data_IF_970213212703
#
_entry.id   IF_970213212703
#
_cell.length_a   1.000
_cell.length_b   1.000
_cell.length_c   1.000
_cell.angle_alpha   90.00
_cell.angle_beta   90.00
_cell.angle_gamma   90.00
#
_symmetry.space_group_name_H-M   'P 1'
#
loop_
_entity.id
_entity.type
_entity.pdbx_description
1 polymer ?
#
# COMPACT_ATOMS: atom_id res chain seq x y z
N UNK A 1 2.52 -31.76 -51.48
CA UNK A 1 2.47 -30.39 -50.72
C UNK A 1 1.02 -29.76 -50.85
N UNK A 2 0.47 -29.85 -49.14
CA UNK A 2 -0.27 -29.42 -49.08
C UNK A 2 -0.61 -27.87 -48.21
N UNK A 3 -0.31 -26.90 -49.20
CA UNK A 3 -0.12 -25.72 -48.30
C UNK A 3 -1.64 -25.63 -47.90
N UNK A 4 -1.93 -25.12 -46.82
CA UNK A 4 -3.32 -25.38 -46.44
C UNK A 4 -3.60 -23.44 -46.30
N UNK A 5 -4.39 -23.31 -47.35
CA UNK A 5 -4.64 -21.59 -47.51
C UNK A 5 -5.29 -20.84 -46.55
N UNK A 6 -5.81 -21.73 -45.46
CA UNK A 6 -6.74 -20.72 -44.32
C UNK A 6 -5.46 -20.60 -43.67
N UNK A 7 -3.88 -20.76 -43.37
CA UNK A 7 -3.45 -20.40 -42.38
C UNK A 7 -3.32 -19.06 -42.28
N UNK A 8 -3.73 -18.59 -41.35
CA UNK A 8 -3.63 -17.20 -40.98
C UNK A 8 -1.76 -17.27 -41.15
N UNK A 9 -1.87 -15.83 -41.37
CA UNK A 9 -0.35 -15.04 -42.17
C UNK A 9 0.43 -15.35 -40.56
N UNK A 10 1.22 -15.57 -40.35
CA UNK A 10 2.34 -15.87 -39.47
C UNK A 10 2.42 -14.04 -38.95
N UNK A 11 1.45 -13.55 -38.47
CA UNK A 11 1.04 -12.31 -37.63
C UNK A 11 2.57 -12.35 -36.77
N UNK A 12 3.25 -12.18 -36.11
CA UNK A 12 4.52 -11.68 -34.97
C UNK A 12 3.69 -10.89 -34.40
N UNK A 13 2.54 -11.45 -33.62
CA UNK A 13 2.08 -10.62 -32.47
C UNK A 13 3.20 -10.99 -31.48
N UNK A 14 3.56 -9.58 -31.28
CA UNK A 14 4.25 -8.98 -30.23
C UNK A 14 3.90 -10.14 -29.19
N UNK A 15 4.22 -11.58 -28.54
CA UNK A 15 4.51 -12.36 -27.46
C UNK A 15 3.89 -10.98 -25.89
N UNK A 16 2.83 -11.01 -25.64
CA UNK A 16 1.99 -10.10 -24.63
C UNK A 16 3.12 -9.70 -23.84
N UNK A 17 4.02 -8.58 -24.17
CA UNK A 17 5.05 -8.19 -23.59
C UNK A 17 4.67 -8.24 -22.03
N UNK A 18 5.36 -9.12 -21.28
CA UNK A 18 5.31 -9.11 -19.86
C UNK A 18 6.09 -8.13 -19.26
N UNK A 19 4.65 -6.98 -18.71
CA UNK A 19 4.90 -5.20 -18.66
C UNK A 19 5.96 -5.44 -17.78
N UNK A 20 6.97 -4.85 -17.90
CA UNK A 20 8.32 -5.38 -17.45
C UNK A 20 7.55 -4.21 -16.10
N UNK A 21 8.00 -4.54 -14.75
CA UNK A 21 7.87 -4.27 -13.88
C UNK A 21 8.72 -2.34 -13.71
N UNK A 22 8.35 -1.85 -12.80
CA UNK A 22 9.08 -0.01 -12.64
C UNK A 22 10.54 -0.32 -11.50
N UNK A 23 11.74 -0.19 -11.53
CA UNK A 23 12.95 -0.19 -10.51
C UNK A 23 11.96 -0.22 -9.27
N UNK A 24 12.75 -0.99 -8.76
CA UNK A 24 12.32 -1.16 -7.19
C UNK A 24 12.34 -0.08 -6.36
N UNK A 25 13.60 0.91 -6.72
CA UNK A 25 13.78 2.17 -5.80
C UNK A 25 12.33 3.24 -6.14
N UNK A 26 11.39 3.24 -7.40
CA UNK A 26 10.46 3.50 -7.77
C UNK A 26 9.39 3.37 -7.40
N UNK A 27 8.78 2.07 -7.07
CA UNK A 27 8.27 1.72 -6.26
C UNK A 27 8.10 1.63 -4.88
N UNK A 28 9.35 1.91 -3.90
CA UNK A 28 9.24 2.40 -2.82
C UNK A 28 9.32 3.81 -2.58
N UNK A 29 10.00 4.65 -3.22
CA UNK A 29 9.51 6.11 -3.32
C UNK A 29 7.83 6.37 -3.34
N UNK A 30 7.05 5.64 -4.11
CA UNK A 30 6.17 5.71 -4.32
C UNK A 30 5.03 5.22 -3.15
N UNK A 31 5.34 3.89 -2.65
CA UNK A 31 5.00 3.49 -1.59
C UNK A 31 5.13 4.69 -0.25
N UNK A 32 6.42 5.19 0.02
CA UNK A 32 6.40 5.79 1.09
C UNK A 32 5.43 7.19 0.58
N UNK A 33 5.36 7.79 -0.61
CA UNK A 33 4.59 8.90 -1.28
C UNK A 33 3.37 8.92 -0.40
N UNK A 34 2.55 7.45 -1.20
CA UNK A 34 1.15 7.37 -0.75
C UNK A 34 0.79 6.88 0.59
N UNK A 35 2.11 6.07 2.03
CA UNK A 35 1.70 5.78 3.21
C UNK A 35 1.72 7.84 3.73
N UNK A 36 3.02 8.83 3.46
CA UNK A 36 2.75 9.74 3.66
C UNK A 36 1.19 10.60 3.73
N UNK A 37 1.36 10.90 2.08
CA UNK A 37 0.25 11.21 1.58
C UNK A 37 -1.59 11.07 2.26
N UNK A 38 -1.78 10.09 2.33
CA UNK A 38 -2.41 8.98 3.05
C UNK A 38 -2.52 9.24 4.68
N UNK A 39 -1.80 9.31 5.17
CA UNK A 39 -1.25 9.40 6.91
C UNK A 39 -2.04 11.14 6.81
N UNK A 40 -1.65 11.77 5.59
CA UNK A 40 -1.98 12.93 6.58
C UNK A 40 -2.89 13.72 6.33
N UNK A 41 -3.56 12.92 4.51
CA UNK A 41 -5.48 13.35 4.36
C UNK A 41 -5.96 12.91 5.21
N UNK A 42 -6.04 11.28 6.21
CA UNK A 42 -6.83 10.96 6.95
C UNK A 42 -6.61 11.82 7.85
N UNK A 43 -5.45 11.96 8.71
CA UNK A 43 -5.52 12.86 9.77
C UNK A 43 -6.66 14.42 9.73
N UNK A 44 -6.14 14.96 8.34
CA UNK A 44 -6.78 16.05 8.60
C UNK A 44 -8.52 15.52 8.64
N UNK A 45 -8.95 14.75 7.78
CA UNK A 45 -10.26 14.40 7.71
C UNK A 45 -10.76 13.78 9.02
N UNK A 46 -9.90 13.26 9.76
CA UNK A 46 -10.44 12.95 11.23
C UNK A 46 -10.29 14.12 12.39
N UNK A 47 -9.37 15.00 11.90
CA UNK A 47 -9.22 16.50 12.66
C UNK A 47 -10.35 17.15 12.50
N UNK A 48 -10.93 17.11 11.00
CA UNK A 48 -12.38 17.85 10.80
C UNK A 48 -13.10 17.46 11.37
N UNK A 49 -13.49 15.87 11.30
CA UNK A 49 -14.84 14.89 11.95
C UNK A 49 -14.64 15.60 13.71
N UNK A 50 -13.52 15.37 13.90
CA UNK A 50 -13.63 15.48 15.32
C UNK A 50 -14.04 16.89 15.73
N UNK A 51 -13.41 18.10 15.35
CA UNK A 51 -13.70 19.54 15.61
C UNK A 51 -15.40 19.51 15.14
N UNK A 52 -16.05 19.06 14.33
CA UNK A 52 -17.90 19.25 13.77
C UNK A 52 -17.62 18.67 14.75
N UNK A 53 -17.72 17.20 15.51
CA UNK A 53 -18.51 16.68 16.77
C UNK A 53 -18.48 17.61 17.69
N UNK A 54 -17.09 18.21 18.32
CA UNK A 54 -17.08 18.90 19.73
C UNK A 54 -18.08 20.47 19.25
N UNK A 55 -17.89 21.14 18.00
CA UNK A 55 -19.08 21.91 18.46
C UNK A 55 -20.22 21.78 18.06
N UNK A 56 -20.91 20.59 17.69
CA UNK A 56 -22.18 19.97 17.83
C UNK A 56 -22.68 19.60 19.29
N UNK A 57 -21.77 19.43 20.20
CA UNK A 57 -21.77 19.33 21.67
C UNK A 57 -21.71 20.97 22.71
N UNK A 58 -21.27 21.99 21.95
CA UNK A 58 -21.25 23.60 22.49
C UNK A 58 -20.12 23.59 23.10
N UNK A 59 -18.85 22.57 22.66
CA UNK A 59 -17.64 23.14 22.67
C UNK A 59 -17.47 24.51 22.69
N UNK A 60 -17.14 25.74 23.43
CA UNK A 60 -17.03 27.16 22.97
C UNK A 60 -15.43 27.00 22.11
N UNK A 61 -14.99 27.67 21.27
CA UNK A 61 -13.65 27.91 21.00
C UNK A 61 -12.14 28.49 21.96
N UNK A 62 -12.32 28.65 22.85
CA UNK A 62 -11.53 28.93 24.14
C UNK A 62 -11.11 27.55 24.28
N UNK A 63 -11.58 26.70 24.70
CA UNK A 63 -10.95 25.23 25.02
C UNK A 63 -11.38 23.90 23.87
N UNK A 64 -11.83 24.61 22.78
CA UNK A 64 -11.35 23.35 21.75
C UNK A 64 -10.14 22.84 21.65
N UNK A 65 -9.09 23.56 21.00
CA UNK A 65 -7.61 22.86 20.60
C UNK A 65 -7.70 21.85 22.01
N UNK A 66 -7.65 21.96 22.95
CA UNK A 66 -7.26 21.29 24.14
C UNK A 66 -8.32 20.03 24.25
N UNK A 67 -9.44 20.36 24.05
CA UNK A 67 -10.56 18.90 23.94
C UNK A 67 -10.11 18.29 22.36
N UNK A 68 -9.81 18.90 21.85
CA UNK A 68 -9.33 17.67 20.61
C UNK A 68 -8.03 17.38 20.55
N UNK A 69 -7.21 17.96 21.40
CA UNK A 69 -5.84 17.09 21.55
C UNK A 69 -6.06 15.95 22.18
N UNK A 70 -7.09 16.22 23.13
CA UNK A 70 -7.23 15.10 24.44
C UNK A 70 -7.95 14.03 23.25
N UNK A 71 -8.56 14.54 22.81
CA UNK A 71 -9.51 13.14 22.01
C UNK A 71 -9.09 12.55 20.89
N UNK A 72 -8.18 13.41 19.97
CA UNK A 72 -7.26 12.88 19.48
C UNK A 72 -5.99 11.86 19.94
N UNK A 73 -5.59 12.39 21.05
CA UNK A 73 -4.55 11.08 21.99
C UNK A 73 -4.96 9.93 22.64
N UNK A 74 -5.94 10.26 23.29
CA UNK A 74 -6.39 9.40 24.69
C UNK A 74 -7.50 8.62 24.25
N UNK A 75 -8.52 8.83 23.60
CA UNK A 75 -9.62 8.71 23.07
C UNK A 75 -9.78 7.66 22.22
N UNK A 76 -11.04 7.17 21.98
CA UNK A 76 -11.04 6.27 21.18
C UNK A 76 -11.38 6.57 19.62
N UNK A 77 -10.88 8.24 19.36
CA UNK A 77 -10.48 8.65 18.08
C UNK A 77 -9.35 8.16 17.94
N UNK A 78 -8.11 8.36 18.55
CA UNK A 78 -6.46 7.91 18.75
C UNK A 78 -6.72 6.29 18.07
N UNK A 79 -7.22 5.06 18.56
CA UNK A 79 -7.84 4.39 18.30
C UNK A 79 -7.65 3.96 16.44
N UNK A 80 -9.18 4.36 16.74
CA UNK A 80 -9.65 4.77 14.80
C UNK A 80 -8.68 5.64 13.91
N UNK A 81 -7.77 7.02 14.37
CA UNK A 81 -7.01 7.01 13.50
C UNK A 81 -5.65 6.23 13.61
N UNK A 82 -4.90 5.28 14.68
CA UNK A 82 -4.39 4.25 14.51
C UNK A 82 -4.56 3.07 12.99
N UNK A 83 -5.67 2.61 13.68
CA UNK A 83 -6.16 1.85 12.49
C UNK A 83 -6.20 2.32 11.00
N UNK A 84 -6.50 3.43 11.22
CA UNK A 84 -7.13 4.02 9.76
C UNK A 84 -5.29 4.18 9.01
N UNK A 85 -4.71 4.73 9.91
CA UNK A 85 -2.92 4.69 9.80
C UNK A 85 -2.36 3.57 8.94
N UNK A 86 -2.64 2.33 9.82
CA UNK A 86 -2.44 1.27 9.35
C UNK A 86 -2.38 0.67 8.39
N UNK A 87 -4.40 0.83 7.80
CA UNK A 87 -4.41 0.57 6.74
C UNK A 87 -3.91 1.32 5.58
N UNK A 88 -3.71 2.25 5.98
CA UNK A 88 -2.42 3.43 4.55
C UNK A 88 -1.68 2.68 4.33
N UNK A 89 -0.75 1.93 5.70
CA UNK A 89 0.52 1.42 5.53
C UNK A 89 0.33 0.10 4.85
N UNK A 90 -0.85 -0.31 5.28
CA UNK A 90 -1.24 -1.93 4.16
C UNK A 90 -1.29 -1.74 2.79
N UNK A 91 -1.87 -0.65 2.39
CA UNK A 91 -1.84 0.11 0.93
C UNK A 91 -0.75 0.45 0.36
N UNK A 92 -0.16 1.03 1.27
CA UNK A 92 1.40 1.47 0.66
C UNK A 92 2.12 0.11 -0.14
N UNK A 93 2.29 -0.84 1.12
CA UNK A 93 3.03 -1.91 0.97
C UNK A 93 2.37 -2.48 -0.33
N UNK A 94 0.83 -2.49 -0.53
CA UNK A 94 0.58 -3.48 -1.89
C UNK A 94 0.60 -2.71 -3.04
N UNK A 95 0.31 -1.07 -2.97
CA UNK A 95 0.92 -0.74 -4.63
C UNK A 95 1.91 -0.83 -4.71
N UNK A 96 3.33 -0.40 -4.12
CA UNK A 96 4.85 -1.08 -4.14
C UNK A 96 4.92 -2.15 -4.77
N UNK A 97 5.15 -3.13 -3.91
CA UNK A 97 4.45 -4.99 -4.72
C UNK A 97 4.14 -4.68 -5.73
N UNK A 98 2.92 -4.21 -6.51
CA UNK A 98 2.24 -4.16 -7.56
C UNK A 98 2.62 -3.50 -8.81
N UNK A 99 3.88 -2.23 -8.57
CA UNK A 99 4.53 -1.92 -9.36
C UNK A 99 5.67 -2.02 -9.78
N UNK A 100 6.82 -3.24 -8.82
CA UNK A 100 8.17 -3.77 -9.11
C UNK A 100 7.91 -5.20 -9.78
N UNK A 101 6.59 -6.04 -9.78
CA UNK A 101 6.59 -7.26 -10.11
C UNK A 101 7.73 -8.11 -9.96
N UNK A 102 8.84 -8.01 -9.45
CA UNK A 102 9.59 -9.06 -9.04
C UNK A 102 10.86 -8.24 -7.69
N UNK A 103 10.78 -9.32 -6.87
CA UNK A 103 11.51 -9.20 -5.46
C UNK A 103 10.14 -8.50 -4.52
N UNK A 104 9.03 -8.90 -4.92
CA UNK A 104 8.25 -7.71 -3.92
C UNK A 104 8.33 -7.97 -2.85
N UNK A 105 8.78 -8.51 -2.20
CA UNK A 105 8.50 -8.85 -0.22
C UNK A 105 9.89 -8.15 -0.17
N UNK A 106 10.86 -8.08 -0.69
CA UNK A 106 12.47 -7.30 -0.78
C UNK A 106 12.03 -5.89 -0.76
N UNK A 107 11.57 -5.26 -1.86
CA UNK A 107 11.15 -4.28 -1.46
C UNK A 107 9.85 -3.83 -0.36
N UNK A 108 8.89 -4.82 -0.45
CA UNK A 108 8.36 -4.27 1.30
C UNK A 108 8.58 -4.12 2.07
N UNK A 109 10.00 -4.67 2.75
CA UNK A 109 10.82 -4.91 3.59
C UNK A 109 11.74 -3.64 3.84
N UNK A 110 12.22 -3.43 2.84
CA UNK A 110 12.75 -1.88 2.39
C UNK A 110 11.97 -0.93 2.65
N UNK A 111 10.74 -0.85 1.87
CA UNK A 111 10.13 0.55 2.54
C UNK A 111 9.28 0.53 3.59
N UNK A 112 9.37 -0.95 4.31
CA UNK A 112 8.54 -0.92 6.15
C UNK A 112 10.02 -0.26 6.87
N UNK A 113 11.04 -0.86 6.20
CA UNK A 113 12.44 -0.52 7.39
C UNK A 113 12.28 1.02 6.94
N UNK A 114 12.24 1.82 6.17
CA UNK A 114 12.30 3.28 5.71
C UNK A 114 10.94 3.89 6.33
N UNK A 115 9.88 3.32 6.04
CA UNK A 115 8.47 4.30 6.89
C UNK A 115 8.88 4.22 8.58
N UNK A 116 9.21 3.04 8.85
CA UNK A 116 9.39 2.59 10.70
C UNK A 116 10.60 3.72 10.83
N UNK A 117 12.05 3.92 10.40
CA UNK A 117 12.70 5.33 10.62
C UNK A 117 12.35 6.59 10.41
N UNK A 118 11.66 6.83 8.92
CA UNK A 118 11.07 8.15 9.48
C UNK A 118 9.63 8.25 10.23
N UNK A 119 8.72 7.36 10.91
CA UNK A 119 8.37 7.63 11.46
C UNK A 119 8.86 8.34 13.10
N UNK A 120 9.88 7.04 13.28
CA UNK A 120 10.66 7.26 14.07
C UNK A 120 11.46 8.63 14.40
N UNK A 121 11.58 9.60 13.84
CA UNK A 121 12.47 10.88 13.70
C UNK A 121 11.44 11.29 13.76
N UNK A 122 9.77 11.60 13.75
CA UNK A 122 9.00 11.99 13.41
C UNK A 122 8.44 12.50 14.50
N UNK A 123 8.37 11.16 15.60
CA UNK A 123 7.78 11.27 16.84
C UNK A 123 8.86 11.52 17.68
N UNK A 124 8.63 12.62 18.55
CA UNK A 124 9.66 13.42 19.59
C UNK A 124 10.18 12.27 20.78
N UNK A 125 10.64 12.66 21.48
CA UNK A 125 10.55 12.35 22.94
C UNK A 125 9.42 11.54 23.50
N UNK A 126 8.92 10.66 23.42
CA UNK A 126 8.20 10.14 24.11
C UNK A 126 8.44 9.11 25.39
N UNK A 127 7.24 9.45 26.49
CA UNK A 127 7.34 8.72 27.64
C UNK A 127 7.38 7.43 27.89
N UNK A 128 6.81 6.92 26.71
CA UNK A 128 6.04 5.56 26.88
C UNK A 128 7.30 4.64 25.36
N UNK A 129 8.52 4.65 25.70
CA UNK A 129 9.42 3.60 24.81
C UNK A 129 8.88 2.34 24.35
N UNK A 130 8.20 1.45 25.29
CA UNK A 130 7.85 0.24 24.78
C UNK A 130 6.51 0.61 24.44
N UNK A 131 5.51 0.83 23.96
CA UNK A 131 4.19 1.17 22.87
C UNK A 131 4.41 1.87 22.15
N UNK A 132 5.43 2.69 21.75
CA UNK A 132 6.17 3.42 20.78
C UNK A 132 6.98 2.09 19.69
N UNK A 133 7.59 1.62 20.48
CA UNK A 133 8.80 -0.03 19.95
C UNK A 133 7.40 -0.78 19.25
N UNK A 134 6.48 -0.98 20.00
CA UNK A 134 5.27 -2.19 19.47
C UNK A 134 4.33 -1.56 18.51
N UNK A 135 4.86 0.32 18.38
CA UNK A 135 3.80 0.45 17.26
C UNK A 135 4.56 0.73 15.77
N UNK A 136 5.77 0.53 16.04
CA UNK A 136 7.05 0.61 15.53
C UNK A 136 6.80 -1.09 14.35
N UNK A 137 6.85 -2.08 15.25
CA UNK A 137 6.74 -3.17 14.38
C UNK A 137 5.38 -3.80 13.86
N UNK A 138 4.51 -3.06 14.42
CA UNK A 138 2.76 -3.42 13.68
C UNK A 138 3.14 -2.60 12.44
N UNK A 139 3.40 -1.17 12.37
CA UNK A 139 3.12 -0.55 11.61
C UNK A 139 4.30 -1.09 10.28
N UNK A 140 5.38 -1.67 10.61
CA UNK A 140 6.24 -2.21 9.50
C UNK A 140 5.75 -3.67 9.23
N UNK A 141 4.96 -4.65 10.22
CA UNK A 141 4.14 -5.64 10.03
C UNK A 141 3.29 -5.47 8.98
N UNK A 142 2.03 -3.79 9.03
CA UNK A 142 1.59 -3.75 8.23
C UNK A 142 1.92 -3.56 6.52
N UNK A 143 3.01 -2.82 6.53
CA UNK A 143 3.45 -2.82 5.05
C UNK A 143 4.02 -4.05 4.63
N UNK A 144 4.79 -4.86 5.31
CA UNK A 144 5.06 -6.16 4.80
C UNK A 144 3.89 -7.00 4.18
N UNK A 145 2.83 -7.12 5.31
CA UNK A 145 1.89 -7.20 4.90
C UNK A 145 1.28 -6.98 3.87
N UNK A 146 1.00 -5.62 3.49
CA UNK A 146 0.19 -5.65 2.34
C UNK A 146 0.97 -5.87 0.76
N UNK A 147 2.35 -5.61 1.11
CA UNK A 147 3.64 -6.13 -0.06
C UNK A 147 3.04 -7.48 -0.24
N UNK A 148 3.20 -8.37 0.63
CA UNK A 148 2.63 -9.75 0.61
C UNK A 148 1.49 -9.98 -0.58
N UNK A 149 0.23 -9.65 0.07
CA UNK A 149 -1.25 -9.32 -0.31
C UNK A 149 -0.95 -8.44 -1.88
N UNK A 150 0.22 -7.92 -2.77
CA UNK A 150 0.46 -7.54 -3.65
C UNK A 150 1.32 -8.23 -4.58
N UNK A 151 2.42 -9.51 -3.66
CA UNK A 151 2.92 -10.12 -4.48
C UNK A 151 1.92 -11.49 -4.77
N UNK A 152 1.50 -11.78 -3.82
CA UNK A 152 -0.06 -12.91 -4.49
C UNK A 152 -0.51 -12.64 -5.54
N UNK A 153 -1.30 -11.19 -5.21
CA UNK A 153 -2.05 -10.60 -6.76
C UNK A 153 -1.19 -10.36 -7.87
N UNK A 154 0.35 -10.06 -8.04
CA UNK A 154 0.78 -10.33 -8.93
C UNK A 154 0.91 -11.89 -9.46
N UNK A 155 1.24 -12.65 -8.97
CA UNK A 155 1.65 -14.55 -9.31
C UNK A 155 0.31 -15.07 -9.80
N UNK A 156 -1.14 -14.35 -9.18
CA UNK A 156 -2.18 -14.74 -10.06
C UNK A 156 -2.92 -14.44 -11.69
N UNK A 157 -2.26 -13.35 -11.55
CA UNK A 157 -2.20 -12.52 -13.08
C UNK A 157 -1.66 -13.23 -13.86
N UNK A 158 0.00 -13.31 -13.20
CA UNK A 158 1.13 -14.15 -13.84
C UNK A 158 0.75 -15.52 -14.55
N UNK A 159 -0.16 -16.70 -13.54
CA UNK A 159 -0.26 -17.61 -13.41
C UNK A 159 -1.54 -17.75 -15.05
N UNK A 160 -2.59 -16.99 -14.63
CA UNK A 160 -3.96 -16.93 -15.53
C UNK A 160 -3.14 -16.45 -17.57
N UNK A 161 -2.35 -15.39 -17.14
CA UNK A 161 -1.92 -15.09 -18.93
C UNK A 161 -0.93 -16.43 -19.25
N UNK A 162 -0.18 -17.00 -18.82
CA UNK A 162 0.07 -18.11 -18.67
C UNK A 162 -0.72 -19.37 -19.36
N UNK A 163 -1.45 -19.60 -18.68
CA UNK A 163 -2.79 -20.04 -19.02
C UNK A 163 -3.10 -19.88 -20.66
N UNK A 164 -3.90 -18.94 -20.50
CA UNK A 164 -4.17 -18.34 -21.90
C UNK A 164 -3.44 -18.21 -22.77
N UNK A 165 -1.77 -17.90 -22.91
CA UNK A 165 -0.85 -18.26 -23.75
C UNK A 165 -0.26 -19.42 -23.99
N UNK A 166 -0.71 -20.20 -23.41
CA UNK A 166 -0.42 -21.87 -23.40
C UNK A 166 -1.65 -22.66 -24.48
N UNK A 167 -2.95 -22.07 -23.90
CA UNK A 167 -4.16 -22.61 -25.01
C UNK A 167 -4.35 -22.36 -26.27
N UNK A 168 -3.60 -20.90 -26.46
CA UNK A 168 -3.16 -20.80 -28.24
C UNK A 168 -2.56 -21.22 -29.08
N UNK A 169 -1.66 -22.34 -28.05
CA UNK A 169 -0.36 -22.73 -28.76
C UNK A 169 -0.93 -24.53 -29.10
N UNK A 170 -1.56 -24.97 -28.41
CA UNK A 170 -1.83 -26.19 -28.20
C UNK A 170 -3.24 -26.71 -29.95
N UNK A 171 -3.93 -25.70 -29.90
CA UNK A 171 -5.29 -25.15 -31.24
C UNK A 171 -4.75 -24.99 -31.84
N UNK A 172 -3.04 -24.71 -32.48
CA UNK A 172 -3.18 -24.43 -33.63
C UNK A 172 -1.98 -25.83 -34.07
N UNK A 173 -1.30 -26.52 -33.00
CA UNK A 173 -0.47 -27.39 -33.40
C UNK A 173 -1.43 -29.07 -34.19
N UNK A 174 -2.72 -28.67 -33.83
CA UNK A 174 -3.87 -30.38 -34.70
C UNK A 174 -4.87 -29.80 -35.76
#
# INVERSE_FOLDING_TARGET
>A
MTENPYASPATNEPALTQRAGVRPWVAVLAGLAIDFAGTIAISIGVSIAAAVYLATRGVGPGTMEGRLTEMLTTGVWSYVLSALGLLVSVLAGYVAARMVKRNELRTGVIQGAIATLLGSLAVGSSNNVPLFILLMLVSFAAVVSGAALGARHNREIQATAQQIGGQDVDTRGA
#
